data_IF_622704521529
#
_entry.id   IF_622704521529
#
_cell.length_a   1.000
_cell.length_b   1.000
_cell.length_c   1.000
_cell.angle_alpha   90.00
_cell.angle_beta   90.00
_cell.angle_gamma   90.00
#
_symmetry.space_group_name_H-M   'P 1'
#
loop_
_entity.id
_entity.type
_entity.pdbx_description
1 polymer ?
#
# COMPACT_ATOMS: atom_id res chain seq x y z
N UNK A 1 -16.97 -1.40 -31.05
CA UNK A 1 -17.95 -1.01 -30.17
C UNK A 1 -16.79 -1.31 -29.18
N UNK A 2 -17.16 0.33 -28.24
CA UNK A 2 -16.01 0.55 -27.01
C UNK A 2 -16.53 0.03 -26.06
N UNK A 3 -15.81 -0.36 -25.44
CA UNK A 3 -15.86 -0.75 -24.21
C UNK A 3 -15.48 0.26 -23.09
N UNK A 4 -16.68 0.71 -22.70
CA UNK A 4 -16.21 1.55 -21.67
C UNK A 4 -15.85 0.70 -20.38
N UNK A 5 -14.94 0.54 -19.99
CA UNK A 5 -14.08 0.15 -18.64
C UNK A 5 -14.53 1.02 -17.69
N UNK A 6 -15.86 0.47 -17.20
CA UNK A 6 -15.92 0.94 -15.77
C UNK A 6 -15.40 0.07 -14.28
N UNK A 7 -13.92 0.62 -14.65
CA UNK A 7 -12.91 -0.41 -13.99
C UNK A 7 -11.63 0.62 -12.93
N UNK A 8 -11.62 0.04 -12.00
CA UNK A 8 -10.70 0.71 -11.30
C UNK A 8 -8.97 0.53 -12.15
N UNK A 9 -8.33 1.64 -12.15
CA UNK A 9 -6.38 1.48 -12.26
C UNK A 9 -6.03 1.05 -11.97
N UNK A 10 -5.28 -0.06 -11.98
CA UNK A 10 -4.28 -0.62 -11.06
C UNK A 10 -2.97 -0.07 -11.17
N UNK A 11 -2.09 0.19 -9.99
CA UNK A 11 -0.93 0.90 -10.12
C UNK A 11 0.01 0.02 -8.90
N UNK A 12 1.22 -0.12 -9.56
CA UNK A 12 2.56 -0.37 -8.69
C UNK A 12 2.97 0.61 -8.30
N UNK A 13 3.54 1.26 -7.40
CA UNK A 13 4.20 1.65 -6.33
C UNK A 13 5.40 0.82 -6.01
N UNK A 14 7.04 1.25 -6.55
CA UNK A 14 8.03 0.45 -5.98
C UNK A 14 8.79 1.82 -4.93
N UNK A 15 8.69 1.89 -3.85
CA UNK A 15 9.66 2.68 -3.25
C UNK A 15 11.10 2.54 -2.62
N UNK A 16 12.03 3.26 -2.42
CA UNK A 16 13.30 3.12 -2.35
C UNK A 16 13.19 3.63 -0.59
N UNK A 17 14.58 3.85 0.06
CA UNK A 17 14.82 4.26 1.28
C UNK A 17 13.75 4.00 2.48
N UNK A 18 12.88 2.94 2.40
CA UNK A 18 11.51 2.54 3.40
C UNK A 18 12.92 2.26 4.95
N UNK A 19 13.45 1.73 4.89
CA UNK A 19 14.77 1.48 5.74
C UNK A 19 15.48 2.09 6.61
N UNK A 20 15.44 3.59 6.15
CA UNK A 20 16.07 4.82 6.79
C UNK A 20 14.83 6.08 6.40
N UNK A 21 13.69 5.50 6.87
CA UNK A 21 12.60 6.26 7.19
C UNK A 21 11.79 7.29 5.80
N UNK A 22 11.78 6.68 5.01
CA UNK A 22 11.33 6.89 3.75
C UNK A 22 11.30 8.48 3.02
N UNK A 23 11.86 9.27 3.77
CA UNK A 23 12.41 11.03 3.78
C UNK A 23 13.35 11.17 2.59
N UNK A 24 13.21 10.56 1.52
CA UNK A 24 13.82 10.95 0.32
C UNK A 24 12.88 11.45 -1.31
N UNK A 25 13.56 11.75 -1.87
CA UNK A 25 12.64 11.89 -3.37
C UNK A 25 12.44 10.51 -4.38
N UNK A 26 12.97 9.37 -3.56
CA UNK A 26 12.65 8.40 -4.11
C UNK A 26 11.59 7.65 -3.12
N UNK A 27 11.52 7.77 -1.71
CA UNK A 27 10.88 7.22 -0.91
C UNK A 27 9.31 7.60 -0.56
N UNK A 28 8.52 6.72 0.03
CA UNK A 28 6.86 6.64 0.31
C UNK A 28 6.86 7.71 0.75
N UNK A 29 7.45 8.92 1.35
CA UNK A 29 7.23 10.35 1.63
C UNK A 29 7.26 11.32 1.13
N UNK A 30 7.65 10.88 -0.51
CA UNK A 30 7.88 11.52 -1.73
C UNK A 30 6.61 12.18 -1.83
N UNK A 31 6.56 13.34 -2.92
CA UNK A 31 5.45 13.53 -3.17
C UNK A 31 5.13 12.29 -5.27
N UNK A 32 6.08 11.49 -5.17
CA UNK A 32 5.66 10.84 -6.64
C UNK A 32 4.70 10.01 -6.66
N UNK A 33 4.29 9.09 -6.00
CA UNK A 33 2.73 8.68 -6.08
C UNK A 33 1.84 9.64 -6.52
N UNK A 34 1.64 10.58 -5.40
CA UNK A 34 0.07 11.74 -5.73
C UNK A 34 0.77 12.49 -6.66
N UNK A 35 1.76 12.67 -7.25
CA UNK A 35 1.93 13.60 -8.87
C UNK A 35 2.01 12.92 -9.75
N UNK A 36 2.15 11.53 -9.84
CA UNK A 36 1.79 10.61 -10.77
C UNK A 36 0.09 10.23 -11.06
N UNK A 37 -0.47 10.19 -10.14
CA UNK A 37 -1.45 9.57 -9.98
C UNK A 37 -2.37 10.78 -10.63
N UNK A 38 -1.96 12.09 -10.22
CA UNK A 38 -2.75 12.98 -10.90
C UNK A 38 -2.68 13.42 -12.28
N UNK A 39 -1.32 13.06 -12.33
CA UNK A 39 -0.72 12.83 -14.09
C UNK A 39 -1.24 12.03 -15.06
N UNK A 40 -1.83 11.17 -14.10
CA UNK A 40 -2.44 9.90 -14.95
C UNK A 40 -4.23 10.50 -15.22
N UNK A 41 -4.97 11.17 -13.99
CA UNK A 41 -6.27 11.48 -14.25
C UNK A 41 -6.10 12.91 -15.41
N UNK A 42 -5.70 13.36 -15.12
CA UNK A 42 -5.06 14.77 -16.01
C UNK A 42 -4.84 14.07 -17.83
N UNK A 43 -3.98 13.28 -17.73
CA UNK A 43 -3.82 12.61 -19.58
C UNK A 43 -5.15 11.52 -19.71
N UNK A 44 -6.13 11.83 -18.88
CA UNK A 44 -7.26 10.71 -19.35
C UNK A 44 -8.29 11.88 -19.22
N UNK A 45 -7.98 13.11 -19.51
CA UNK A 45 -8.93 14.10 -19.54
C UNK A 45 -9.94 14.64 -18.77
N UNK A 46 -9.55 14.00 -17.40
CA UNK A 46 -9.86 14.50 -16.26
C UNK A 46 -9.27 15.59 -15.63
N UNK A 47 -9.90 15.97 -14.11
CA UNK A 47 -9.44 17.34 -13.85
C UNK A 47 -8.95 17.13 -12.67
N UNK A 48 -8.37 18.39 -11.80
CA UNK A 48 -7.63 17.70 -10.38
C UNK A 48 -8.94 17.66 -9.30
N UNK A 49 -10.44 17.98 -9.66
CA UNK A 49 -11.63 17.95 -9.11
C UNK A 49 -11.65 15.62 -9.21
N UNK A 50 -11.65 15.66 -9.64
CA UNK A 50 -11.93 14.00 -10.86
C UNK A 50 -10.51 13.31 -9.65
N UNK A 51 -9.57 13.91 -9.53
CA UNK A 51 -8.32 12.95 -8.73
C UNK A 51 -8.55 12.88 -7.28
N UNK A 52 -9.19 13.96 -6.76
CA UNK A 52 -9.43 14.49 -5.42
C UNK A 52 -10.53 13.43 -5.11
N UNK A 53 -11.76 13.57 -6.24
CA UNK A 53 -12.42 12.30 -6.16
C UNK A 53 -12.25 10.68 -6.31
N UNK A 54 -11.80 10.77 -7.23
CA UNK A 54 -10.45 9.43 -7.39
C UNK A 54 -9.98 8.42 -6.25
N UNK A 55 -9.07 9.29 -5.25
CA UNK A 55 -8.43 8.92 -4.09
C UNK A 55 -9.41 8.60 -3.18
N UNK A 56 -10.42 8.89 -3.04
CA UNK A 56 -11.48 8.88 -1.80
C UNK A 56 -11.74 7.33 -2.17
N UNK A 57 -12.39 7.07 -3.02
CA UNK A 57 -12.83 5.71 -3.57
C UNK A 57 -11.86 4.96 -3.98
N UNK A 58 -10.41 5.17 -3.76
CA UNK A 58 -9.20 4.33 -4.37
C UNK A 58 -9.02 3.59 -2.74
N UNK A 59 -8.33 2.37 -3.09
CA UNK A 59 -8.15 1.51 -2.13
C UNK A 59 -6.26 1.40 -2.15
N UNK A 60 -5.77 1.36 -1.46
CA UNK A 60 -4.30 1.12 -1.47
C UNK A 60 -3.82 -0.17 -0.16
N UNK A 61 -3.12 -0.85 -1.07
CA UNK A 61 -2.59 -2.04 -0.46
C UNK A 61 -1.25 -1.59 0.02
N UNK A 62 -0.46 -1.47 1.44
CA UNK A 62 0.74 -1.71 1.84
C UNK A 62 1.40 -3.00 1.40
N UNK A 63 1.94 -3.10 0.72
CA UNK A 63 3.02 -4.14 0.77
C UNK A 63 4.78 -4.52 1.49
N UNK A 64 4.84 -5.32 2.61
CA UNK A 64 5.66 -5.21 3.29
C UNK A 64 5.52 -6.40 3.83
N UNK A 65 7.14 -7.08 4.02
CA UNK A 65 7.49 -8.47 5.03
C UNK A 65 6.35 -8.34 6.31
N UNK A 66 6.60 -9.47 7.07
CA UNK A 66 5.77 -10.06 7.94
C UNK A 66 6.38 -10.97 8.69
N UNK A 67 6.48 -11.40 9.79
CA UNK A 67 7.54 -12.75 10.96
C UNK A 67 6.39 -13.47 11.01
N UNK A 68 7.09 -14.44 9.83
CA UNK A 68 6.68 -15.58 10.26
C UNK A 68 6.89 -16.32 11.80
N UNK A 69 6.23 -16.84 12.35
CA UNK A 69 6.28 -17.47 13.57
C UNK A 69 7.63 -18.49 14.08
N UNK A 70 9.01 -17.82 14.42
CA UNK A 70 10.16 -18.54 14.45
C UNK A 70 9.62 -19.85 15.51
N UNK A 71 9.92 -21.34 15.48
CA UNK A 71 9.94 -21.78 15.96
C UNK A 71 10.59 -22.37 17.16
N UNK A 72 11.96 -21.69 17.37
CA UNK A 72 12.91 -21.25 18.28
C UNK A 72 12.18 -20.55 19.57
N UNK A 73 11.66 -19.57 19.44
CA UNK A 73 11.00 -18.19 19.93
C UNK A 73 10.03 -18.55 19.57
N UNK A 74 8.94 -18.78 19.80
CA UNK A 74 7.48 -18.65 20.02
C UNK A 74 7.19 -17.88 20.49
N UNK A 75 7.73 -17.52 22.38
CA UNK A 75 7.29 -16.56 23.18
C UNK A 75 7.75 -15.12 22.62
N UNK A 76 8.44 -14.82 21.53
CA UNK A 76 8.57 -13.54 20.78
C UNK A 76 7.46 -13.36 19.82
N UNK A 77 6.46 -13.92 19.74
CA UNK A 77 5.59 -13.50 18.82
C UNK A 77 4.17 -13.55 19.20
N UNK A 78 3.09 -13.00 19.13
CA UNK A 78 1.84 -12.85 19.61
C UNK A 78 0.96 -14.41 19.92
N UNK A 79 0.82 -14.84 20.91
CA UNK A 79 -0.26 -16.49 20.86
C UNK A 79 -1.41 -16.24 19.90
N UNK A 80 -1.74 -15.67 19.92
CA UNK A 80 -3.33 -14.64 19.57
C UNK A 80 -2.93 -15.41 17.70
N UNK A 81 -1.88 -15.10 17.15
CA UNK A 81 -1.76 -14.38 15.69
C UNK A 81 -0.11 -15.51 15.54
N UNK A 82 -0.61 -17.16 15.10
CA UNK A 82 0.44 -17.27 14.67
C UNK A 82 0.32 -17.34 13.46
N UNK A 83 1.79 -17.11 12.27
CA UNK A 83 1.85 -16.77 11.36
C UNK A 83 3.07 -18.38 10.70
N UNK A 84 2.16 -18.89 9.63
CA UNK A 84 3.31 -19.88 9.24
C UNK A 84 3.18 -20.11 8.12
N UNK A 85 4.38 -20.40 7.45
CA UNK A 85 5.05 -19.96 6.38
C UNK A 85 4.46 -21.36 5.16
N UNK A 86 3.80 -20.67 4.02
CA UNK A 86 3.10 -21.22 3.17
C UNK A 86 2.03 -21.38 3.49
N UNK A 87 1.05 -20.64 4.22
CA UNK A 87 -0.08 -20.01 4.27
C UNK A 87 -0.97 -18.93 3.63
N UNK A 88 0.01 -18.42 3.56
CA UNK A 88 -1.02 -17.29 1.68
C UNK A 88 -0.59 -15.14 2.94
N UNK A 89 -0.74 -14.57 2.52
CA UNK A 89 -0.81 -13.67 2.81
C UNK A 89 -1.52 -12.67 4.32
N UNK A 90 -0.49 -12.00 5.04
CA UNK A 90 -0.10 -11.90 6.29
C UNK A 90 -1.06 -10.16 6.02
N UNK A 91 -1.81 -10.16 7.26
CA UNK A 91 -2.89 -9.26 6.90
C UNK A 91 -2.40 -8.64 8.70
N UNK A 92 -0.77 -7.50 8.53
CA UNK A 92 -0.67 -6.64 9.20
C UNK A 92 -1.42 -5.99 10.11
N UNK A 93 -1.59 -6.34 11.37
CA UNK A 93 -2.62 -5.04 12.14
C UNK A 93 -2.09 -4.59 13.49
N UNK A 94 -2.14 -3.17 13.59
CA UNK A 94 -1.09 -2.05 14.85
C UNK A 94 -2.14 -1.26 15.66
N UNK A 95 -2.59 -1.62 16.97
CA UNK A 95 -3.56 -0.06 17.73
C UNK A 95 -2.88 1.13 17.09
N UNK A 96 -1.64 1.30 17.74
CA UNK A 96 -0.92 2.29 17.85
C UNK A 96 -0.69 2.89 15.75
N UNK A 97 -1.04 2.14 15.29
CA UNK A 97 -1.03 2.70 13.49
C UNK A 97 0.21 2.27 12.72
N UNK A 98 1.22 1.75 13.75
CA UNK A 98 2.60 0.92 12.60
C UNK A 98 2.23 0.33 11.43
N UNK A 99 0.53 0.37 10.53
CA UNK A 99 0.42 0.00 9.48
C UNK A 99 -1.12 0.48 9.62
N UNK A 100 -1.73 0.79 8.18
CA UNK A 100 -2.55 1.55 8.30
C UNK A 100 -3.94 0.89 8.14
N UNK A 101 -4.13 -0.42 8.36
CA UNK A 101 -4.77 -1.29 8.67
C UNK A 101 -6.03 -1.13 9.67
N UNK A 102 -7.45 -0.74 8.86
CA UNK A 102 -8.54 -0.08 9.40
C UNK A 102 -9.47 -1.34 10.41
#
# INVERSE_FOLDING_TARGET
VGSASSGFVPVLAIFDHEEVGSASGHGAQSGLLSSVLERIVLAAGGTREDFLRRLTTSMLASADMAHATHPNYPDRHEPSHPIEVNAGPVLKVHPNLRYATD
#
